data_IF_597802348850
#
_entry.id   IF_597802348850
#
_cell.length_a   1.000
_cell.length_b   1.000
_cell.length_c   1.000
_cell.angle_alpha   90.00
_cell.angle_beta   90.00
_cell.angle_gamma   90.00
#
_symmetry.space_group_name_H-M   'P 1'
#
loop_
_entity.id
_entity.type
_entity.pdbx_description
1 polymer ?
#
# COMPACT_ATOMS: atom_id res chain seq x y z
N UNK A 1 -46.93 71.43 -28.41
CA UNK A 1 -46.55 71.61 -29.65
C UNK A 1 -45.12 71.12 -29.35
N UNK A 2 -44.37 70.05 -30.53
CA UNK A 2 -43.23 70.11 -31.16
C UNK A 2 -41.80 70.65 -30.35
N UNK A 3 -40.68 70.00 -30.08
CA UNK A 3 -40.20 68.55 -31.14
C UNK A 3 -38.89 68.30 -31.24
N UNK A 4 -38.52 66.49 -31.22
CA UNK A 4 -36.95 66.19 -31.41
C UNK A 4 -35.73 66.99 -31.62
N UNK A 5 -34.91 66.63 -30.79
CA UNK A 5 -33.68 65.64 -31.92
C UNK A 5 -32.86 64.92 -30.64
N UNK A 6 -32.07 63.89 -31.11
CA UNK A 6 -30.93 62.96 -30.68
C UNK A 6 -30.01 62.92 -30.28
N UNK A 7 -29.26 62.70 -29.47
CA UNK A 7 -27.66 61.80 -29.79
C UNK A 7 -27.64 61.01 -28.22
N UNK A 8 -27.46 59.71 -29.17
CA UNK A 8 -26.53 58.64 -28.42
C UNK A 8 -25.13 59.08 -28.00
N UNK A 9 -24.96 58.01 -26.62
CA UNK A 9 -24.62 56.54 -26.21
C UNK A 9 -24.26 56.55 -25.00
N UNK A 10 -23.99 55.45 -24.36
CA UNK A 10 -23.63 53.59 -24.73
C UNK A 10 -24.49 52.77 -23.49
N UNK A 11 -24.02 51.79 -23.35
CA UNK A 11 -24.52 51.03 -22.18
C UNK A 11 -23.40 49.58 -22.27
N UNK A 12 -22.51 49.55 -21.13
CA UNK A 12 -21.28 49.02 -21.39
C UNK A 12 -22.20 47.86 -20.00
N UNK A 13 -22.06 46.54 -20.91
CA UNK A 13 -22.44 45.32 -19.94
C UNK A 13 -21.28 44.79 -19.87
N UNK A 14 -20.83 44.23 -18.43
CA UNK A 14 -19.72 43.44 -18.34
C UNK A 14 -19.58 41.94 -18.83
N UNK A 15 -18.01 41.28 -19.55
CA UNK A 15 -18.75 40.93 -20.55
C UNK A 15 -17.72 39.67 -19.12
N UNK A 16 -18.83 38.33 -19.31
CA UNK A 16 -18.80 37.12 -18.59
C UNK A 16 -16.90 36.37 -18.79
N UNK A 17 -16.49 36.36 -18.59
CA UNK A 17 -15.44 35.28 -19.35
C UNK A 17 -15.48 34.35 -19.66
N UNK A 18 -16.14 33.73 -20.96
CA UNK A 18 -16.46 32.95 -21.63
C UNK A 18 -14.55 31.98 -21.80
N UNK A 19 -14.34 31.07 -20.24
CA UNK A 19 -13.31 30.45 -20.14
C UNK A 19 -13.67 29.02 -21.70
N UNK A 20 -12.48 29.02 -22.08
CA UNK A 20 -12.32 28.11 -23.33
C UNK A 20 -13.03 26.88 -23.07
N UNK A 21 -14.35 26.06 -23.65
CA UNK A 21 -14.52 24.83 -23.29
C UNK A 21 -13.25 24.07 -23.30
N UNK A 22 -12.21 23.99 -24.10
CA UNK A 22 -10.93 23.41 -24.32
C UNK A 22 -10.40 23.05 -22.56
N UNK A 23 -10.20 24.63 -21.99
CA UNK A 23 -9.19 24.74 -20.71
C UNK A 23 -10.74 24.16 -19.59
N UNK A 24 -11.76 24.29 -19.65
CA UNK A 24 -12.67 23.71 -18.61
C UNK A 24 -12.40 22.30 -19.19
N UNK A 25 -12.47 21.82 -20.46
CA UNK A 25 -12.53 20.23 -20.06
C UNK A 25 -11.22 19.90 -19.61
N UNK A 26 -10.25 20.26 -19.57
CA UNK A 26 -8.60 20.24 -19.22
C UNK A 26 -8.66 20.39 -17.56
N UNK A 27 -9.18 21.33 -17.47
CA UNK A 27 -9.09 21.46 -15.97
C UNK A 27 -10.18 20.07 -14.87
N UNK A 28 -11.63 19.89 -15.79
CA UNK A 28 -12.09 18.84 -15.56
C UNK A 28 -11.07 17.28 -15.56
N UNK A 29 -10.40 17.12 -16.20
CA UNK A 29 -9.98 16.06 -15.95
C UNK A 29 -8.68 16.01 -15.49
N UNK A 30 -8.00 17.11 -15.09
CA UNK A 30 -7.22 17.30 -14.05
C UNK A 30 -7.48 17.52 -12.73
N UNK A 31 -9.00 18.12 -12.34
CA UNK A 31 -9.89 17.32 -11.24
C UNK A 31 -9.95 16.09 -10.87
N UNK A 32 -10.61 15.29 -11.65
CA UNK A 32 -10.71 13.86 -12.11
C UNK A 32 -9.41 13.14 -11.47
N UNK A 33 -8.59 13.14 -12.24
CA UNK A 33 -6.87 12.39 -12.06
C UNK A 33 -6.49 13.18 -10.49
N UNK A 34 -6.73 14.12 -9.76
CA UNK A 34 -6.47 14.44 -8.47
C UNK A 34 -7.35 13.56 -7.41
N UNK A 35 -8.57 13.92 -8.18
CA UNK A 35 -9.38 13.34 -6.87
C UNK A 35 -9.17 11.64 -7.27
N UNK A 36 -9.23 10.88 -8.42
CA UNK A 36 -8.20 9.26 -8.17
C UNK A 36 -7.77 9.35 -7.46
N UNK A 37 -6.29 9.70 -7.47
CA UNK A 37 -4.93 10.00 -6.97
C UNK A 37 -5.46 10.24 -5.28
N UNK A 38 -6.55 10.90 -4.54
CA UNK A 38 -6.81 11.19 -3.59
C UNK A 38 -7.46 9.74 -3.33
N UNK A 39 -8.24 9.24 -4.04
CA UNK A 39 -9.27 8.25 -3.57
C UNK A 39 -8.19 6.85 -3.78
N UNK A 40 -7.41 6.77 -4.61
CA UNK A 40 -5.99 5.31 -4.22
C UNK A 40 -5.34 5.67 -2.88
N UNK A 41 -5.05 7.05 -2.01
CA UNK A 41 -3.90 7.98 -1.88
C UNK A 41 -4.70 7.17 -0.39
N UNK A 42 -6.27 7.21 -0.11
CA UNK A 42 -6.91 7.03 0.91
C UNK A 42 -7.34 5.28 1.22
N UNK A 43 -7.20 4.83 0.21
CA UNK A 43 -7.48 3.31 0.04
C UNK A 43 -6.02 2.42 0.60
N UNK A 44 -5.05 3.57 0.06
CA UNK A 44 -3.65 3.02 0.63
C UNK A 44 -3.21 2.98 2.36
N UNK A 45 -4.10 3.81 2.51
CA UNK A 45 -3.82 4.29 4.00
C UNK A 45 -4.40 3.35 4.88
N UNK A 46 -5.88 3.23 4.22
CA UNK A 46 -6.75 1.96 4.81
C UNK A 46 -6.34 0.92 5.03
N UNK A 47 -5.05 0.28 4.33
CA UNK A 47 -4.74 -1.65 4.16
C UNK A 47 -3.30 -1.19 4.52
N UNK A 48 -2.88 0.20 5.04
CA UNK A 48 -1.42 0.49 5.89
C UNK A 48 -1.31 -0.16 7.18
N UNK A 49 -0.27 -0.32 7.53
CA UNK A 49 0.25 -0.72 9.03
C UNK A 49 2.00 -0.35 9.63
N UNK A 50 1.51 0.14 10.36
CA UNK A 50 3.09 0.51 11.65
C UNK A 50 3.90 -0.52 10.75
N UNK A 51 5.45 -0.69 10.41
CA UNK A 51 6.47 -1.39 10.37
C UNK A 51 6.95 -1.85 11.95
N UNK A 52 6.23 -1.68 12.54
CA UNK A 52 6.55 -2.73 13.77
C UNK A 52 5.77 -3.46 14.14
N UNK A 53 4.72 -3.37 13.42
CA UNK A 53 3.45 -4.55 13.80
C UNK A 53 3.76 -5.60 12.64
N UNK A 54 4.49 -5.08 11.01
CA UNK A 54 5.02 -5.97 9.74
C UNK A 54 6.02 -6.92 10.64
N UNK A 55 6.86 -6.43 11.09
CA UNK A 55 8.14 -6.77 11.88
C UNK A 55 7.80 -8.01 12.42
N UNK A 56 6.72 -7.84 13.65
CA UNK A 56 6.47 -8.55 14.74
C UNK A 56 5.68 -10.10 13.64
N UNK A 57 4.77 -9.45 12.83
CA UNK A 57 3.60 -10.34 12.19
C UNK A 57 4.90 -11.43 11.53
N UNK A 58 5.98 -10.90 10.83
CA UNK A 58 6.93 -11.78 9.79
C UNK A 58 7.94 -12.24 10.90
N UNK A 59 8.33 -12.16 12.17
CA UNK A 59 8.96 -12.75 12.97
C UNK A 59 8.25 -13.95 13.47
N UNK A 60 7.07 -13.65 13.86
CA UNK A 60 6.27 -15.30 14.38
C UNK A 60 5.86 -16.32 13.05
N UNK A 61 5.56 -15.18 11.96
CA UNK A 61 5.62 -16.01 10.57
C UNK A 61 6.42 -16.83 10.58
N UNK A 62 7.84 -16.10 10.97
CA UNK A 62 9.05 -17.41 10.73
C UNK A 62 9.46 -18.36 11.48
N UNK A 63 9.01 -17.92 12.73
CA UNK A 63 8.79 -18.93 14.00
C UNK A 63 7.92 -20.37 13.83
N UNK A 64 6.84 -20.10 13.45
CA UNK A 64 6.05 -20.92 12.65
C UNK A 64 5.99 -21.87 11.65
N UNK A 65 6.49 -21.64 10.49
CA UNK A 65 7.07 -22.11 9.03
C UNK A 65 8.42 -22.87 9.48
N UNK A 66 9.29 -22.67 10.28
CA UNK A 66 10.45 -23.22 10.86
C UNK A 66 9.51 -24.24 11.91
N UNK A 67 8.80 -23.97 13.02
CA UNK A 67 7.94 -25.06 13.55
C UNK A 67 7.37 -26.37 12.64
N UNK A 68 6.52 -25.85 11.68
CA UNK A 68 6.20 -26.95 10.88
C UNK A 68 6.80 -27.54 9.88
N UNK A 69 8.27 -27.15 9.19
CA UNK A 69 9.00 -27.91 8.86
C UNK A 69 9.41 -29.29 8.89
N UNK A 70 9.27 -29.77 8.01
CA UNK A 70 9.21 -29.55 6.51
C UNK A 70 8.11 -29.87 5.48
N UNK A 71 6.89 -29.07 6.65
CA UNK A 71 5.47 -29.53 6.06
C UNK A 71 5.44 -27.95 5.52
N UNK A 72 4.38 -27.76 4.52
CA UNK A 72 4.21 -26.55 4.11
C UNK A 72 3.15 -26.25 4.70
N UNK A 73 3.08 -24.96 4.88
CA UNK A 73 2.06 -24.29 5.74
C UNK A 73 1.18 -23.20 4.69
N UNK A 74 -0.37 -23.43 4.68
CA UNK A 74 -1.04 -22.87 3.76
C UNK A 74 -0.98 -21.15 4.17
N UNK A 75 -0.86 -19.83 3.47
CA UNK A 75 -0.73 -18.66 3.61
C UNK A 75 -2.30 -18.43 4.56
N UNK A 76 -3.54 -18.64 4.53
CA UNK A 76 -4.47 -18.66 5.00
C UNK A 76 -4.31 -18.98 6.33
N UNK A 77 -3.64 -20.76 6.22
CA UNK A 77 -3.55 -20.80 8.01
C UNK A 77 -2.90 -20.11 9.12
N UNK A 78 -1.62 -19.91 8.16
CA UNK A 78 -0.63 -18.87 8.75
C UNK A 78 -1.41 -17.03 9.26
N UNK A 79 -2.12 -16.69 8.47
CA UNK A 79 -3.05 -15.78 8.66
C UNK A 79 -3.99 -15.55 9.94
N UNK A 80 -4.40 -17.11 9.85
CA UNK A 80 -5.73 -17.38 10.60
C UNK A 80 -4.90 -17.81 11.92
N UNK A 81 -3.92 -18.62 12.06
CA UNK A 81 -3.27 -18.80 13.23
C UNK A 81 -2.66 -17.21 13.84
N UNK A 82 -1.93 -16.48 13.06
CA UNK A 82 -1.67 -15.08 14.07
C UNK A 82 -2.41 -14.19 14.15
N UNK A 83 -3.79 -14.16 13.65
CA UNK A 83 -4.73 -13.44 13.72
C UNK A 83 -6.05 -13.96 15.59
N UNK A 84 -5.65 -15.41 15.67
CA UNK A 84 -5.95 -15.94 16.48
C UNK A 84 -5.01 -15.80 18.09
N UNK A 85 -3.41 -16.38 17.54
CA UNK A 85 -2.53 -16.78 18.86
C UNK A 85 -2.11 -15.18 19.06
N UNK A 86 -1.75 -14.41 18.03
CA UNK A 86 -1.42 -13.13 18.05
C UNK A 86 -2.86 -11.91 18.15
N UNK A 87 -3.68 -12.32 18.28
CA UNK A 87 -5.11 -10.84 18.40
C UNK A 87 -4.64 -9.79 19.34
N UNK A 88 -3.91 -9.79 20.00
CA UNK A 88 -3.45 -8.66 21.09
C UNK A 88 -2.29 -7.90 20.47
N UNK A 89 -1.59 -8.42 19.01
CA UNK A 89 -0.71 -7.54 18.79
C UNK A 89 -1.48 -6.84 17.51
N UNK A 90 -2.52 -7.34 17.33
CA UNK A 90 -2.95 -6.05 15.64
C UNK A 90 -3.75 -5.10 16.27
N UNK A 91 -3.21 -3.61 15.26
CA UNK A 91 -3.45 -2.60 15.87
C UNK A 91 -4.88 -2.20 16.15
N UNK A 92 -5.17 -1.45 16.63
CA UNK A 92 -6.71 -1.37 17.52
C UNK A 92 -7.64 -0.40 16.07
N UNK A 93 -6.77 0.73 15.93
CA UNK A 93 -7.02 1.65 15.06
C UNK A 93 -7.51 0.79 13.44
N UNK A 94 -6.72 -0.14 13.10
CA UNK A 94 -7.33 -1.07 11.77
C UNK A 94 -8.84 -1.40 12.01
N UNK A 95 -9.63 -1.17 10.78
CA UNK A 95 -10.82 -1.51 10.82
C UNK A 95 -10.80 -3.15 10.86
N UNK A 96 -11.81 -3.83 11.25
CA UNK A 96 -12.03 -4.96 11.74
C UNK A 96 -12.22 -6.04 10.79
N UNK A 97 -13.05 -5.40 9.69
CA UNK A 97 -13.66 -6.09 8.17
C UNK A 97 -12.12 -5.74 6.97
N UNK A 98 -11.20 -5.73 7.26
CA UNK A 98 -9.89 -5.33 6.67
C UNK A 98 -8.59 -5.95 7.55
N UNK A 99 -8.83 -6.30 8.13
CA UNK A 99 -7.88 -6.79 8.98
C UNK A 99 -7.28 -8.41 8.28
N UNK A 100 -8.46 -9.27 7.97
CA UNK A 100 -7.70 -10.73 7.09
C UNK A 100 -7.38 -10.30 5.47
N UNK A 101 -7.77 -9.00 4.73
CA UNK A 101 -6.94 -8.43 3.72
C UNK A 101 -5.47 -8.25 3.99
N UNK A 102 -5.44 -7.00 4.94
CA UNK A 102 -4.07 -6.83 5.29
C UNK A 102 -3.28 -7.94 5.82
N UNK A 103 -3.33 -8.43 6.68
CA UNK A 103 -2.63 -9.95 6.96
C UNK A 103 -2.47 -10.54 5.63
N UNK A 104 -3.18 -10.61 4.51
CA UNK A 104 -3.06 -11.78 3.79
C UNK A 104 -2.11 -10.61 3.03
N UNK A 105 -2.20 -9.44 2.39
CA UNK A 105 -1.02 -8.61 1.74
C UNK A 105 0.38 -8.67 2.26
N UNK A 106 0.74 -8.94 3.90
CA UNK A 106 1.16 -9.36 4.29
C UNK A 106 1.85 -10.18 3.98
N UNK A 107 1.77 -11.23 3.70
CA UNK A 107 1.83 -12.68 3.41
C UNK A 107 3.11 -12.66 2.04
N UNK A 108 2.03 -11.46 1.03
CA UNK A 108 2.39 -11.53 -0.25
C UNK A 108 3.92 -10.79 -0.14
N UNK A 109 3.78 -9.57 0.73
CA UNK A 109 5.35 -8.65 1.24
C UNK A 109 6.33 -9.88 1.70
N UNK A 110 5.63 -11.11 2.37
CA UNK A 110 6.52 -11.51 2.87
C UNK A 110 7.56 -12.88 1.99
N UNK A 111 6.71 -12.71 0.22
CA UNK A 111 7.05 -13.60 -0.60
C UNK A 111 7.76 -12.74 -1.67
N UNK A 112 7.73 -11.31 -1.76
CA UNK A 112 8.49 -10.28 -2.34
C UNK A 112 10.07 -10.14 -1.89
N UNK A 113 10.00 -10.09 -0.40
CA UNK A 113 11.01 -9.52 0.61
C UNK A 113 12.13 -11.07 0.71
N UNK A 114 11.83 -12.12 0.20
CA UNK A 114 12.20 -13.70 -0.19
C UNK A 114 12.65 -14.13 1.82
N UNK A 115 11.91 -13.93 2.43
CA UNK A 115 11.17 -14.44 3.58
C UNK A 115 10.39 -15.91 3.48
N UNK A 116 9.89 -15.86 2.94
CA UNK A 116 9.69 -17.39 2.30
C UNK A 116 9.87 -18.22 0.83
N UNK A 117 9.66 -19.64 0.89
CA UNK A 117 9.69 -20.45 -0.18
C UNK A 117 8.01 -20.54 -0.63
N UNK A 118 7.72 -20.45 -1.50
CA UNK A 118 6.68 -20.75 -2.13
C UNK A 118 6.35 -22.14 -3.08
N UNK A 119 5.44 -22.91 -2.39
CA UNK A 119 5.97 -24.65 -3.00
C UNK A 119 4.38 -24.25 -4.20
N UNK A 120 5.60 -24.47 -5.15
CA UNK A 120 4.10 -24.63 -6.38
C UNK A 120 3.51 -26.13 -6.60
N UNK A 121 2.14 -26.17 -7.41
CA UNK A 121 1.48 -27.28 -7.12
C UNK A 121 0.62 -27.89 -5.79
N UNK A 122 -0.02 -26.79 -5.04
CA UNK A 122 -0.89 -27.08 -4.27
C UNK A 122 -2.50 -27.36 -4.60
N UNK A 123 -3.00 -28.24 -4.72
CA UNK A 123 -4.24 -29.00 -5.12
C UNK A 123 -5.33 -28.05 -4.99
N UNK A 124 -5.32 -27.10 -3.73
CA UNK A 124 -6.02 -26.45 -3.63
C UNK A 124 -6.41 -25.41 -3.53
N UNK A 125 -5.47 -24.75 -4.77
CA UNK A 125 -5.47 -23.58 -5.61
C UNK A 125 -4.75 -22.65 -4.14
N UNK A 126 -4.54 -22.64 -3.28
CA UNK A 126 -4.12 -21.61 -1.70
C UNK A 126 -2.62 -21.74 -2.22
N UNK A 127 -1.51 -20.61 -1.55
CA UNK A 127 -0.32 -20.42 -1.51
C UNK A 127 0.16 -21.14 -0.40
N UNK A 128 1.24 -21.95 -0.79
CA UNK A 128 1.82 -22.86 0.49
C UNK A 128 3.26 -22.56 0.65
N UNK A 129 3.51 -22.47 1.40
CA UNK A 129 4.88 -21.57 2.10
C UNK A 129 5.50 -22.74 3.12
N UNK A 130 7.35 -22.55 2.77
CA UNK A 130 7.94 -23.08 3.46
C UNK A 130 8.76 -21.73 4.10
N UNK A 131 9.89 -22.10 5.28
CA UNK A 131 10.59 -20.72 5.88
C UNK A 131 11.93 -20.84 4.95
N UNK A 132 12.13 -19.75 4.72
CA UNK A 132 13.36 -19.73 3.86
C UNK A 132 14.68 -19.32 4.89
N UNK A 133 15.46 -19.94 4.77
CA UNK A 133 17.17 -19.98 5.89
C UNK A 133 17.21 -18.63 6.15
N UNK A 134 17.12 -17.49 5.38
CA UNK A 134 17.52 -16.13 5.66
C UNK A 134 16.35 -15.48 6.10
N UNK A 135 14.96 -16.19 6.36
CA UNK A 135 13.81 -15.25 7.28
C UNK A 135 14.31 -14.34 8.18
N UNK A 136 14.74 -15.26 9.34
CA UNK A 136 14.58 -14.37 10.28
C UNK A 136 16.27 -13.19 10.43
N UNK A 137 16.91 -13.29 10.05
CA UNK A 137 17.67 -12.29 8.80
C UNK A 137 17.36 -11.23 8.68
N UNK A 138 16.60 -11.23 7.93
CA UNK A 138 15.98 -10.39 6.47
C UNK A 138 15.61 -8.76 7.02
N UNK A 139 14.92 -8.81 8.18
CA UNK A 139 14.90 -7.52 8.92
C UNK A 139 16.00 -6.47 9.47
N UNK A 140 17.73 -7.43 9.13
CA UNK A 140 18.79 -6.75 8.89
C UNK A 140 19.70 -6.69 7.87
N UNK A 141 19.20 -7.02 6.60
CA UNK A 141 19.56 -7.15 5.69
C UNK A 141 20.74 -6.19 4.83
N UNK A 142 19.84 -5.06 5.24
CA UNK A 142 20.08 -3.63 4.19
C UNK A 142 21.70 -3.37 5.52
N UNK A 143 21.17 -2.95 6.78
CA UNK A 143 22.40 -3.05 7.64
C UNK A 143 23.39 -4.04 7.62
N UNK A 144 23.36 -5.23 7.10
CA UNK A 144 24.69 -5.79 7.10
C UNK A 144 25.65 -5.65 5.64
N UNK A 145 24.82 -5.24 4.44
CA UNK A 145 25.24 -4.62 3.54
C UNK A 145 25.52 -3.58 3.33
N UNK A 146 25.16 -2.30 3.88
CA UNK A 146 25.75 -1.91 4.19
C UNK A 146 26.94 -0.92 4.88
N UNK A 147 27.20 -1.81 6.06
CA UNK A 147 28.35 -2.50 6.78
C UNK A 147 29.30 -3.02 6.03
N UNK A 148 29.29 -4.63 5.05
CA UNK A 148 30.10 -4.86 3.98
C UNK A 148 30.63 -3.93 3.38
N UNK A 149 29.91 -3.01 2.57
CA UNK A 149 29.99 -1.93 1.37
C UNK A 149 31.04 -0.91 2.37
N UNK A 150 31.13 0.10 3.64
CA UNK A 150 31.66 0.70 4.51
C UNK A 150 32.96 -0.33 4.95
N UNK A 151 32.91 -1.46 5.15
CA UNK A 151 34.45 -1.96 5.65
C UNK A 151 34.76 -2.08 4.17
N UNK A 152 34.55 -2.62 3.08
CA UNK A 152 35.00 -2.89 2.12
C UNK A 152 36.25 -1.52 1.33
N UNK A 153 35.27 -0.48 1.93
CA UNK A 153 35.66 0.75 1.39
C UNK A 153 37.18 1.32 2.33
N UNK A 154 37.40 0.40 3.84
CA UNK A 154 38.55 1.13 4.57
C UNK A 154 39.30 0.01 4.28
N UNK A 155 40.53 0.30 3.32
CA UNK A 155 41.49 -0.71 3.97
C UNK A 155 42.29 -1.41 5.20
N UNK A 156 42.49 -2.10 5.84
CA UNK A 156 43.58 -2.09 7.15
C UNK A 156 44.74 -1.50 7.10
#
# INVERSE_FOLDING_TARGET
>A
MQGLRKLTKEKTTPAVPTASAREVRSSMHECADLLRLKDSAKRQQEYSIDYEAYRHFAFFAGLLLQANAPTPTSAVDLVKWYLTEKAYCVPRDLSRPLVPNVYTTLVHNLILDSCVDVVEGSEDGHLQLLPNKYFLLWAWKDFALDFDVRMRATPF
#
